data_IF_135067323588
#
_entry.id   IF_135067323588
#
_cell.length_a   1.000
_cell.length_b   1.000
_cell.length_c   1.000
_cell.angle_alpha   90.00
_cell.angle_beta   90.00
_cell.angle_gamma   90.00
#
_symmetry.space_group_name_H-M   'P 1'
#
loop_
_entity.id
_entity.type
_entity.pdbx_description
1 polymer ?
#
# COMPACT_ATOMS: atom_id res chain seq x y z
N UNK A 1 0.72 17.86 -6.04
CA UNK A 1 1.20 17.01 -5.78
C UNK A 1 1.04 16.25 -4.62
N UNK A 2 1.94 16.28 -3.70
CA UNK A 2 2.16 15.78 -2.63
C UNK A 2 0.46 16.07 -1.92
N UNK A 3 -0.09 16.63 -1.59
CA UNK A 3 -1.35 16.94 -1.16
C UNK A 3 -2.00 15.56 -0.95
N UNK A 4 -2.15 15.50 -2.36
CA UNK A 4 -3.05 14.14 -2.95
C UNK A 4 -2.26 12.67 -2.56
N UNK A 5 -0.95 12.58 -3.18
CA UNK A 5 -0.24 11.36 -2.33
C UNK A 5 -0.59 11.28 -0.90
N UNK A 6 -0.26 12.30 -0.19
CA UNK A 6 -0.42 12.11 1.42
C UNK A 6 -2.11 11.39 1.85
N UNK A 7 -2.97 12.15 1.06
CA UNK A 7 -4.62 11.61 0.90
C UNK A 7 -4.85 9.83 1.01
N UNK A 8 -3.79 9.64 -0.50
CA UNK A 8 -3.70 8.10 -0.62
C UNK A 8 -2.82 7.36 0.53
N UNK A 9 -1.75 7.67 1.10
CA UNK A 9 -1.09 6.87 1.89
C UNK A 9 -1.69 7.34 3.38
N UNK A 10 -2.88 7.91 3.13
CA UNK A 10 -3.85 8.06 4.52
C UNK A 10 -4.47 7.21 4.88
N UNK A 11 -5.33 7.10 3.45
CA UNK A 11 -6.43 6.01 3.07
C UNK A 11 -5.39 4.34 3.23
N UNK A 12 -4.23 4.34 2.42
CA UNK A 12 -3.70 3.28 2.33
C UNK A 12 -3.52 2.53 3.57
N UNK A 13 -2.98 3.35 4.97
CA UNK A 13 -2.18 3.33 6.07
C UNK A 13 -3.67 2.80 7.18
N UNK A 14 -5.05 3.58 6.71
CA UNK A 14 -6.18 3.18 7.69
C UNK A 14 -6.52 1.78 6.97
N UNK A 15 -6.48 1.29 5.98
CA UNK A 15 -7.42 -0.01 5.25
C UNK A 15 -5.82 -1.23 5.91
N UNK A 16 -4.96 -0.89 5.63
CA UNK A 16 -4.00 -1.79 5.76
C UNK A 16 -3.71 -1.87 7.38
N UNK A 17 -3.90 -0.99 8.25
CA UNK A 17 -4.05 -1.30 9.78
C UNK A 17 -4.85 -2.35 10.02
N UNK A 18 -6.15 -2.22 9.65
CA UNK A 18 -7.64 -3.14 9.49
C UNK A 18 -6.95 -4.43 9.05
N UNK A 19 -6.50 -4.45 8.08
CA UNK A 19 -6.45 -6.39 7.60
C UNK A 19 -5.26 -6.34 8.28
N UNK A 20 -4.36 -5.99 9.07
CA UNK A 20 -3.06 -6.57 9.18
C UNK A 20 -3.50 -6.78 10.78
N UNK A 21 -4.42 -6.28 11.81
CA UNK A 21 -5.16 -6.28 12.69
C UNK A 21 -6.10 -7.80 13.11
N UNK A 22 -5.87 -8.22 11.55
CA UNK A 22 -6.78 -9.87 12.03
C UNK A 22 -6.05 -11.31 11.36
N UNK A 23 -4.99 -10.52 11.45
CA UNK A 23 -3.37 -11.83 11.32
C UNK A 23 -2.90 -11.83 13.16
N UNK A 24 -3.18 -13.36 12.89
CA UNK A 24 -3.03 -14.07 14.23
C UNK A 24 -0.94 -13.53 14.36
N UNK A 25 -0.49 -13.86 15.55
CA UNK A 25 0.78 -13.60 16.09
C UNK A 25 1.74 -14.22 15.21
N UNK A 26 1.08 -15.74 15.37
CA UNK A 26 1.86 -16.78 14.22
C UNK A 26 1.46 -17.27 12.53
N UNK A 27 1.16 -15.92 12.69
CA UNK A 27 0.74 -16.31 10.91
C UNK A 27 1.68 -16.52 9.78
N UNK A 28 1.15 -17.32 8.78
CA UNK A 28 2.36 -17.99 7.97
C UNK A 28 2.41 -16.98 7.15
N UNK A 29 3.57 -17.38 6.12
CA UNK A 29 3.54 -16.56 5.20
C UNK A 29 2.43 -16.75 3.62
N UNK A 30 1.62 -18.01 3.89
CA UNK A 30 0.48 -17.85 3.11
C UNK A 30 -0.89 -16.69 3.54
N UNK A 31 -0.48 -16.53 5.08
CA UNK A 31 -1.55 -15.86 5.62
C UNK A 31 -0.88 -13.93 5.34
N UNK A 32 0.47 -14.12 5.42
CA UNK A 32 1.07 -12.72 4.65
C UNK A 32 0.70 -12.31 3.61
N UNK A 33 0.94 -13.31 2.94
CA UNK A 33 0.40 -13.11 1.28
C UNK A 33 -0.63 -12.82 0.97
N UNK A 34 -1.93 -13.58 1.99
CA UNK A 34 -3.05 -13.18 1.69
C UNK A 34 -3.33 -11.61 2.21
N UNK A 35 -2.90 -11.47 3.32
CA UNK A 35 -3.37 -10.20 3.85
C UNK A 35 -2.68 -9.07 2.70
N UNK A 36 -1.35 -9.03 2.53
CA UNK A 36 -0.70 -8.24 1.22
C UNK A 36 -1.78 -8.36 0.15
N UNK A 37 -2.46 -9.33 -0.48
CA UNK A 37 -3.34 -9.07 -1.38
C UNK A 37 -4.58 -8.20 -1.32
N UNK A 38 -4.84 -8.51 0.21
CA UNK A 38 -6.51 -8.31 0.12
C UNK A 38 -6.18 -6.41 0.28
N UNK A 39 -5.16 -5.89 0.80
CA UNK A 39 -4.90 -4.65 0.71
C UNK A 39 -4.88 -4.24 -0.77
N UNK A 40 -4.26 -4.79 -1.53
CA UNK A 40 -4.09 -4.47 -2.96
C UNK A 40 -4.91 -4.21 -3.28
N UNK A 41 -6.02 -5.32 -3.38
CA UNK A 41 -7.19 -5.27 -4.32
C UNK A 41 -8.53 -4.36 -3.77
N UNK A 42 -8.25 -4.01 -2.47
CA UNK A 42 -9.24 -3.13 -1.84
C UNK A 42 -8.82 -1.89 -2.34
N UNK A 43 -7.63 -1.12 -2.30
CA UNK A 43 -6.52 -0.69 -2.69
C UNK A 43 -7.28 0.12 -4.25
N UNK A 44 -7.37 -1.00 -4.98
CA UNK A 44 -7.40 -1.12 -6.41
C UNK A 44 -9.05 -1.18 -6.70
N UNK A 45 -9.60 -1.39 -5.63
CA UNK A 45 -11.25 -1.48 -6.00
C UNK A 45 -12.27 0.27 -5.67
N UNK A 46 -11.19 1.04 -4.87
CA UNK A 46 -11.92 2.01 -4.10
C UNK A 46 -11.43 3.23 -5.53
N UNK A 47 -12.12 4.55 -5.38
CA UNK A 47 -12.09 5.51 -6.39
C UNK A 47 -11.92 7.10 -5.48
N UNK A 48 -10.54 7.37 -5.62
CA UNK A 48 -9.98 8.39 -4.65
C UNK A 48 -9.54 9.94 -5.95
N UNK A 49 -10.00 10.41 -6.84
CA UNK A 49 -9.97 11.47 -7.63
C UNK A 49 -8.93 12.07 -7.17
N UNK A 50 -7.91 12.55 -7.96
CA UNK A 50 -6.66 13.72 -7.81
C UNK A 50 -7.47 14.91 -8.21
N UNK A 51 -8.75 15.15 -8.66
CA UNK A 51 -9.86 16.42 -9.08
C UNK A 51 -10.94 15.95 -9.29
N UNK A 52 -11.78 16.95 -9.42
CA UNK A 52 -13.43 16.44 -10.17
C UNK A 52 -13.45 16.05 -11.16
N UNK A 53 -12.66 15.99 -11.49
CA UNK A 53 -12.24 16.39 -13.99
C UNK A 53 -11.69 14.82 -14.21
N UNK A 54 -10.75 14.50 -12.96
CA UNK A 54 -10.10 13.19 -13.09
C UNK A 54 -10.59 12.09 -12.54
N UNK A 55 -11.83 11.28 -13.34
CA UNK A 55 -12.36 10.44 -13.08
C UNK A 55 -12.01 8.80 -13.04
N UNK A 56 -10.99 8.81 -14.36
CA UNK A 56 -10.52 7.33 -14.24
C UNK A 56 -9.62 6.73 -13.29
N UNK A 57 -9.89 6.13 -12.72
CA UNK A 57 -10.01 4.87 -11.42
C UNK A 57 -8.23 4.75 -12.00
N UNK A 58 -7.78 4.00 -12.95
CA UNK A 58 -6.29 3.83 -13.21
C UNK A 58 -5.00 5.08 -12.70
N UNK A 59 -5.44 6.32 -12.91
CA UNK A 59 -5.01 7.50 -12.46
C UNK A 59 -4.51 7.19 -10.92
N UNK A 60 -5.70 6.87 -10.25
CA UNK A 60 -5.57 6.61 -8.93
C UNK A 60 -4.97 5.25 -8.33
N UNK A 61 -5.17 4.16 -9.51
CA UNK A 61 -4.40 2.59 -9.32
C UNK A 61 -2.65 2.91 -9.49
N UNK A 62 -2.51 3.91 -10.52
CA UNK A 62 -1.04 4.14 -11.30
C UNK A 62 -0.28 4.85 -9.74
N UNK A 63 -0.96 5.85 -9.25
CA UNK A 63 -0.18 6.74 -7.94
C UNK A 63 -0.02 5.58 -6.68
N UNK A 64 -0.86 4.82 -6.67
CA UNK A 64 -0.45 3.81 -5.75
C UNK A 64 0.84 2.86 -5.90
N UNK A 65 0.98 2.50 -7.41
CA UNK A 65 2.48 1.73 -7.65
C UNK A 65 3.22 2.23 -7.43
N UNK A 66 3.38 3.77 -7.99
CA UNK A 66 4.36 4.75 -7.46
C UNK A 66 4.83 5.38 -6.08
N UNK A 67 3.82 4.94 -5.76
CA UNK A 67 4.20 5.39 -3.90
C UNK A 67 4.88 3.90 -3.21
N UNK A 68 4.31 2.93 -3.84
CA UNK A 68 4.84 1.70 -3.52
C UNK A 68 6.33 1.63 -4.36
N UNK A 69 6.90 2.11 -4.91
CA UNK A 69 8.06 1.97 -5.84
C UNK A 69 8.71 3.11 -4.97
N UNK A 70 10.37 2.65 -5.11
CA UNK A 70 11.05 3.36 -4.35
C UNK A 70 11.45 4.94 -5.33
N UNK A 71 10.84 5.51 -5.20
CA UNK A 71 11.52 6.69 -5.92
C UNK A 71 12.65 7.25 -5.00
N UNK A 72 13.58 7.47 -5.94
CA UNK A 72 15.00 8.31 -5.79
C UNK A 72 15.52 7.98 -4.04
N UNK A 73 15.38 6.35 -3.21
CA UNK A 73 16.22 6.39 -2.79
C UNK A 73 15.48 6.37 -0.99
N UNK A 74 14.48 6.93 -1.25
CA UNK A 74 13.43 6.78 -0.09
C UNK A 74 12.83 5.74 -0.01
N UNK A 75 12.54 5.40 1.30
CA UNK A 75 11.54 4.29 1.95
C UNK A 75 10.09 4.33 0.80
N UNK A 76 9.75 2.78 0.51
CA UNK A 76 8.46 3.22 -0.03
C UNK A 76 7.79 3.99 0.43
N UNK A 77 6.32 4.78 0.28
CA UNK A 77 5.39 5.27 1.10
C UNK A 77 4.19 4.13 1.40
N UNK A 78 3.69 3.52 0.38
CA UNK A 78 2.50 2.16 0.22
C UNK A 78 3.36 1.00 0.49
N UNK A 79 3.18 0.11 1.14
CA UNK A 79 3.35 -1.24 1.14
C UNK A 79 2.29 -2.49 0.90
N UNK A 80 2.37 -3.36 -0.18
CA UNK A 80 1.02 -4.46 0.48
C UNK A 80 1.57 -5.36 0.94
N UNK A 81 3.04 -6.05 0.76
CA UNK A 81 3.20 -7.35 2.18
C UNK A 81 3.87 -6.74 4.06
N UNK A 82 3.10 -7.27 4.39
CA UNK A 82 3.45 -6.90 5.90
C UNK A 82 4.58 -6.78 6.47
N UNK A 83 5.28 -7.53 5.96
CA UNK A 83 6.78 -8.34 6.16
C UNK A 83 7.46 -7.09 5.37
N UNK A 84 7.56 -6.76 4.71
CA UNK A 84 8.17 -6.26 3.36
C UNK A 84 9.54 -4.92 3.50
N UNK A 85 9.31 -4.33 4.36
CA UNK A 85 10.52 -3.32 4.86
C UNK A 85 11.10 -3.85 5.85
N UNK A 86 10.66 -4.88 6.56
CA UNK A 86 11.79 -6.02 7.49
C UNK A 86 12.88 -6.72 6.58
N UNK A 87 11.85 -7.62 5.38
CA UNK A 87 12.71 -8.30 4.83
C UNK A 87 13.79 -7.72 3.90
N UNK A 88 13.55 -6.74 3.44
CA UNK A 88 14.13 -5.47 2.50
C UNK A 88 15.32 -5.45 3.26
N UNK A 89 15.02 -4.92 4.43
CA UNK A 89 16.33 -4.23 5.47
C UNK A 89 17.12 -5.57 5.85
N UNK A 90 16.99 -6.69 6.12
CA UNK A 90 17.32 -7.86 6.46
C UNK A 90 18.41 -7.87 5.35
N UNK A 91 18.06 -7.67 4.31
CA UNK A 91 19.26 -8.05 2.84
C UNK A 91 20.91 -6.91 3.04
N UNK A 92 20.70 -6.21 3.50
CA UNK A 92 21.54 -5.28 4.07
C UNK A 92 22.19 -4.73 5.31
N UNK A 93 21.97 -6.18 5.97
CA UNK A 93 22.60 -6.42 7.09
C UNK A 93 24.39 -7.80 6.76
#
# INVERSE_FOLDING_TARGET
MEKYENKLVEEWQRFSLAYKDELDSDATEADLRKCGRAILNHMGSINIPIRERVTEEYVMRGNYHILADNLKGALPRVIWHPKFLERVLAIFQ
#
